data_IF_287871941453
#
_entry.id   IF_287871941453
#
_cell.length_a   1.000
_cell.length_b   1.000
_cell.length_c   1.000
_cell.angle_alpha   90.00
_cell.angle_beta   90.00
_cell.angle_gamma   90.00
#
_symmetry.space_group_name_H-M   'P 1'
#
loop_
_entity.id
_entity.type
_entity.pdbx_description
1 polymer ?
#
# COMPACT_ATOMS: atom_id res chain seq x y z
N UNK A 1 -23.47 34.26 30.60
CA UNK A 1 -23.67 33.12 29.25
C UNK A 1 -22.15 32.91 28.70
N UNK A 2 -21.36 32.47 29.05
CA UNK A 2 -20.41 32.74 28.21
C UNK A 2 -20.18 31.85 26.93
N UNK A 3 -19.84 32.51 25.85
CA UNK A 3 -20.10 32.29 24.37
C UNK A 3 -19.28 31.18 24.62
N UNK A 4 -19.83 30.21 24.23
CA UNK A 4 -19.52 28.64 23.41
C UNK A 4 -19.40 28.33 22.07
N UNK A 5 -19.39 29.62 21.42
CA UNK A 5 -19.59 30.05 20.06
C UNK A 5 -18.05 29.32 19.23
N UNK A 6 -16.85 29.97 19.68
CA UNK A 6 -15.78 29.92 19.38
C UNK A 6 -15.28 28.38 19.76
N UNK A 7 -15.65 27.57 20.69
CA UNK A 7 -15.24 26.38 20.83
C UNK A 7 -15.86 25.70 20.09
N UNK A 8 -17.13 25.57 19.68
CA UNK A 8 -17.66 24.70 19.06
C UNK A 8 -17.09 24.68 17.22
N UNK A 9 -17.14 25.99 16.98
CA UNK A 9 -16.66 26.26 15.86
C UNK A 9 -14.72 25.78 15.63
N UNK A 10 -13.88 25.55 16.69
CA UNK A 10 -12.44 25.14 16.77
C UNK A 10 -13.08 23.46 16.29
N UNK A 11 -13.98 23.30 17.23
CA UNK A 11 -13.80 21.08 16.95
C UNK A 11 -14.68 20.83 15.97
N UNK A 12 -15.46 21.54 14.70
CA UNK A 12 -15.64 21.36 13.80
C UNK A 12 -14.65 21.49 12.93
N UNK A 13 -13.56 22.42 13.09
CA UNK A 13 -12.40 22.27 11.81
C UNK A 13 -11.69 21.30 12.02
N UNK A 14 -11.47 20.78 13.21
CA UNK A 14 -10.73 19.41 13.71
C UNK A 14 -11.24 18.19 12.87
N UNK A 15 -11.87 18.31 12.89
CA UNK A 15 -13.07 17.13 12.49
C UNK A 15 -12.69 16.73 10.98
N UNK A 16 -12.75 18.11 10.11
CA UNK A 16 -12.27 17.97 8.83
C UNK A 16 -11.03 17.31 8.44
N UNK A 17 -10.12 17.74 9.80
CA UNK A 17 -8.78 16.49 9.28
C UNK A 17 -8.43 15.38 9.66
N UNK A 18 -9.59 14.93 10.19
CA UNK A 18 -9.79 13.21 10.82
C UNK A 18 -10.39 12.58 9.43
N UNK A 19 -9.50 11.34 8.70
CA UNK A 19 -10.02 10.40 7.44
C UNK A 19 -10.96 9.65 8.34
N UNK A 20 -11.99 9.53 7.58
CA UNK A 20 -13.36 8.93 8.51
C UNK A 20 -12.93 7.33 8.35
N UNK A 21 -13.70 6.56 9.24
CA UNK A 21 -12.93 5.06 9.03
C UNK A 21 -14.05 4.60 7.48
N UNK A 22 -15.17 5.27 7.14
CA UNK A 22 -15.53 4.81 5.77
C UNK A 22 -14.90 5.38 4.80
N UNK A 23 -14.30 6.32 4.27
CA UNK A 23 -13.45 6.84 3.39
C UNK A 23 -12.57 5.27 3.62
N UNK A 24 -11.70 5.52 4.46
CA UNK A 24 -10.36 4.41 4.51
C UNK A 24 -11.35 2.78 3.49
N UNK A 25 -12.68 2.62 4.08
CA UNK A 25 -13.22 1.36 3.90
C UNK A 25 -13.14 1.90 2.29
N UNK A 26 -14.10 2.64 1.89
CA UNK A 26 -14.04 3.18 0.38
C UNK A 26 -12.85 3.26 -0.13
N UNK A 27 -11.20 3.57 -0.18
CA UNK A 27 -10.47 3.55 -0.75
C UNK A 27 -9.78 1.93 -1.03
N UNK A 28 -9.99 1.51 0.30
CA UNK A 28 -9.27 -0.20 0.64
C UNK A 28 -9.73 -0.82 -0.60
N UNK A 29 -11.50 -0.48 -1.04
CA UNK A 29 -12.14 -1.54 -1.38
C UNK A 29 -11.54 -1.09 -3.05
N UNK A 30 -11.53 0.12 -3.26
CA UNK A 30 -11.33 0.89 -4.60
C UNK A 30 -9.91 0.06 -5.18
N UNK A 31 -9.08 -0.19 -4.32
CA UNK A 31 -7.52 -0.54 -4.44
C UNK A 31 -7.61 -2.14 -4.52
N UNK A 32 -8.60 -2.89 -3.49
CA UNK A 32 -8.71 -4.06 -4.46
C UNK A 32 -8.98 -4.26 -5.54
N UNK A 33 -10.20 -3.54 -5.52
CA UNK A 33 -10.80 -3.76 -7.36
C UNK A 33 -9.31 -3.09 -8.38
N UNK A 34 -9.09 -2.22 -8.35
CA UNK A 34 -7.40 -2.05 -8.88
C UNK A 34 -6.71 -3.62 -9.45
N UNK A 35 -6.61 -3.93 -7.93
CA UNK A 35 -5.25 -5.10 -8.53
C UNK A 35 -5.86 -6.03 -8.88
N UNK A 36 -7.15 -6.39 -8.71
CA UNK A 36 -8.12 -7.59 -9.23
C UNK A 36 -7.92 -7.38 -10.67
N UNK A 37 -8.38 -6.17 -11.25
CA UNK A 37 -8.63 -5.64 -12.92
C UNK A 37 -7.09 -6.02 -13.53
N UNK A 38 -6.11 -5.88 -12.70
CA UNK A 38 -4.52 -5.87 -13.31
C UNK A 38 -3.91 -6.42 -13.26
N UNK A 39 -3.91 -7.78 -12.12
CA UNK A 39 -3.08 -8.77 -12.14
C UNK A 39 -4.06 -10.27 -12.00
N UNK A 40 -5.29 -9.82 -11.52
CA UNK A 40 -6.09 -10.87 -11.86
C UNK A 40 -5.98 -12.27 -12.84
N UNK A 41 -5.72 -11.77 -13.85
CA UNK A 41 -5.59 -12.70 -15.17
C UNK A 41 -4.03 -13.03 -15.32
N UNK A 42 -3.45 -12.50 -14.91
CA UNK A 42 -1.71 -13.31 -14.80
C UNK A 42 -1.69 -14.03 -13.27
N UNK A 43 -2.26 -13.57 -12.35
CA UNK A 43 -2.59 -14.82 -11.35
C UNK A 43 -3.00 -15.96 -11.25
N UNK A 44 -4.68 -15.57 -12.30
CA UNK A 44 -5.43 -16.93 -12.62
C UNK A 44 -4.05 -17.72 -13.92
N UNK A 45 -3.51 -17.52 -14.65
CA UNK A 45 -2.05 -17.58 -15.62
C UNK A 45 -1.33 -18.49 -14.57
N UNK A 46 -0.87 -18.00 -13.00
CA UNK A 46 0.01 -18.32 -12.65
C UNK A 46 -0.78 -20.01 -11.97
N UNK A 47 -1.67 -20.00 -11.84
CA UNK A 47 -2.46 -21.10 -11.62
C UNK A 47 -3.16 -21.07 -10.10
N UNK A 48 -3.41 -19.89 -9.90
CA UNK A 48 -4.62 -19.15 -8.55
C UNK A 48 -5.69 -19.21 -8.74
N UNK A 49 -6.14 -20.04 -7.69
CA UNK A 49 -7.77 -19.97 -8.38
C UNK A 49 -8.33 -18.71 -7.36
N UNK A 50 -9.93 -17.51 -8.15
CA UNK A 50 -9.91 -16.90 -8.04
C UNK A 50 -10.64 -16.54 -6.39
N UNK A 51 -10.47 -15.28 -5.86
CA UNK A 51 -10.46 -15.31 -4.66
C UNK A 51 -11.01 -16.17 -3.24
N UNK A 52 -9.47 -16.40 -3.18
CA UNK A 52 -8.52 -17.85 -2.30
C UNK A 52 -7.57 -16.40 -1.90
N UNK A 53 -7.16 -17.38 -0.66
CA UNK A 53 -6.33 -16.69 0.19
C UNK A 53 -5.20 -16.17 -0.76
N UNK A 54 -4.58 -17.30 -1.20
CA UNK A 54 -3.48 -17.30 -1.92
C UNK A 54 -3.58 -16.67 -3.99
N UNK A 55 -4.67 -16.44 -4.08
CA UNK A 55 -4.87 -15.60 -5.29
C UNK A 55 -4.69 -14.08 -4.66
N UNK A 56 -5.13 -13.62 -3.67
CA UNK A 56 -5.20 -11.99 -2.96
C UNK A 56 -3.44 -11.83 -2.76
N UNK A 57 -2.62 -13.04 -2.00
CA UNK A 57 -1.32 -13.06 -2.21
C UNK A 57 -0.99 -12.68 -3.10
N UNK A 58 -0.88 -13.31 -4.04
CA UNK A 58 -0.26 -12.78 -5.43
C UNK A 58 -0.40 -11.41 -6.21
N UNK A 59 -1.57 -11.06 -5.83
CA UNK A 59 -2.17 -9.97 -6.19
C UNK A 59 -1.23 -8.36 -5.54
N UNK A 60 -1.09 -8.99 -4.07
CA UNK A 60 0.14 -7.88 -3.12
C UNK A 60 0.87 -8.17 -3.62
N UNK A 61 1.80 -9.94 -4.29
CA UNK A 61 2.71 -9.35 -4.67
C UNK A 61 3.41 -8.66 -5.42
N UNK A 62 2.99 -9.03 -6.61
CA UNK A 62 2.76 -8.24 -7.66
C UNK A 62 2.71 -6.83 -7.66
N UNK A 63 2.03 -6.14 -7.15
CA UNK A 63 1.77 -4.94 -6.40
C UNK A 63 2.72 -4.43 -5.78
N UNK A 64 3.20 -5.70 -4.66
CA UNK A 64 4.61 -4.52 -4.00
C UNK A 64 6.20 -4.69 -4.70
N UNK A 65 6.02 -5.62 -5.92
CA UNK A 65 7.29 -6.06 -6.92
C UNK A 65 7.34 -4.37 -7.97
N UNK A 66 6.10 -3.72 -8.28
CA UNK A 66 5.96 -2.97 -8.93
C UNK A 66 6.37 -1.64 -8.23
N UNK A 67 6.06 -1.60 -7.03
CA UNK A 67 6.55 -0.43 -5.77
C UNK A 67 8.11 -0.33 -6.28
N UNK A 68 8.49 -1.51 -5.39
CA UNK A 68 10.04 -1.49 -5.31
C UNK A 68 10.48 -1.19 -7.10
N UNK A 69 9.90 -1.53 -7.44
CA UNK A 69 11.12 -1.35 -9.13
C UNK A 69 10.61 0.50 -9.32
N UNK A 70 9.53 1.19 -9.29
CA UNK A 70 9.16 2.49 -9.31
C UNK A 70 9.98 2.91 -8.29
N UNK A 71 10.67 2.59 -6.57
CA UNK A 71 11.49 3.03 -5.73
C UNK A 71 12.51 3.00 -6.52
N UNK A 72 13.24 1.80 -7.17
CA UNK A 72 14.77 1.59 -7.38
C UNK A 72 14.60 2.70 -9.05
N UNK A 73 14.02 2.90 -9.44
CA UNK A 73 13.83 4.06 -10.41
C UNK A 73 14.37 5.59 -9.49
N UNK A 74 13.48 5.78 -8.14
CA UNK A 74 13.59 7.30 -7.50
C UNK A 74 14.56 7.33 -6.90
N UNK A 75 15.26 6.34 -6.37
CA UNK A 75 16.59 6.09 -5.15
C UNK A 75 17.57 5.16 -5.70
N UNK A 76 18.32 5.72 -6.55
CA UNK A 76 19.63 4.72 -7.29
C UNK A 76 19.97 4.25 -5.88
N UNK A 77 20.63 2.93 -5.55
CA UNK A 77 21.59 2.37 -5.35
C UNK A 77 22.48 3.08 -4.22
N UNK A 78 22.60 4.31 -4.16
CA UNK A 78 23.54 4.71 -3.44
C UNK A 78 23.20 5.92 -2.00
N UNK A 79 21.73 6.11 -2.09
CA UNK A 79 21.02 6.70 -1.29
C UNK A 79 19.70 6.11 -0.48
N UNK A 80 19.68 5.10 -0.31
CA UNK A 80 18.61 4.15 0.37
C UNK A 80 19.08 3.99 1.60
N UNK A 81 18.03 4.28 2.68
CA UNK A 81 18.50 4.43 3.89
C UNK A 81 18.26 2.42 5.00
N UNK A 82 18.47 2.16 3.59
CA UNK A 82 18.57 0.12 3.74
C UNK A 82 19.69 0.12 3.73
N UNK A 83 20.77 0.71 2.96
CA UNK A 83 22.32 0.62 2.88
C UNK A 83 23.39 -0.08 3.70
N UNK A 84 22.65 0.19 5.18
CA UNK A 84 23.57 -0.26 6.47
C UNK A 84 23.08 -1.49 6.60
N UNK A 85 23.03 -2.60 5.80
CA UNK A 85 23.55 -3.98 5.88
C UNK A 85 23.93 -4.57 4.71
N UNK A 86 25.25 -4.58 5.20
CA UNK A 86 26.02 -5.20 4.14
C UNK A 86 25.26 -6.42 3.07
N UNK A 87 25.14 -5.82 1.63
CA UNK A 87 25.13 -6.81 1.03
C UNK A 87 23.64 -7.61 0.80
N UNK A 88 22.97 -6.92 1.15
CA UNK A 88 20.98 -7.49 1.02
C UNK A 88 20.30 -7.21 -0.08
N UNK A 89 20.00 -8.28 -0.94
CA UNK A 89 19.11 -7.59 -2.01
C UNK A 89 17.47 -8.26 -2.05
N UNK A 90 16.50 -8.15 -2.58
CA UNK A 90 15.60 -8.78 -2.73
C UNK A 90 15.27 -9.36 -3.89
N UNK A 91 14.88 -11.28 -4.06
CA UNK A 91 15.04 -11.74 -5.56
C UNK A 91 13.81 -12.37 -5.23
N UNK A 92 13.01 -12.09 -6.22
CA UNK A 92 11.49 -12.96 -6.15
C UNK A 92 10.73 -13.05 -4.75
N UNK A 93 10.59 -11.47 -3.97
CA UNK A 93 9.64 -11.37 -2.88
C UNK A 93 10.95 -11.59 -1.29
N UNK A 94 12.12 -12.59 -1.98
CA UNK A 94 12.77 -13.00 -0.45
C UNK A 94 13.99 -11.96 -0.43
N UNK A 95 14.33 -11.29 0.26
CA UNK A 95 15.49 -11.21 1.21
C UNK A 95 16.79 -11.89 1.05
N UNK A 96 17.94 -11.61 0.27
CA UNK A 96 19.01 -12.82 0.37
C UNK A 96 20.06 -11.50 0.75
N UNK A 97 20.66 -11.88 1.47
CA UNK A 97 21.81 -11.22 2.15
C UNK A 97 23.13 -12.19 1.82
N UNK A 98 24.49 -11.55 1.01
CA UNK A 98 25.66 -11.97 0.93
C UNK A 98 26.62 -11.68 1.96
#
# INVERSE_FOLDING_TARGET
MKSLLPILLVTALLAACATTPEEQRARAEREANRLKQTYGQTCEQLGYQPETDKWRDCLLELENQRLMERMDWYYPGYYSPFYYTPFCHHHGGRLVCH
#
